data_IF_021403119501
#
_entry.id   IF_021403119501
#
_cell.length_a   1.000
_cell.length_b   1.000
_cell.length_c   1.000
_cell.angle_alpha   90.00
_cell.angle_beta   90.00
_cell.angle_gamma   90.00
#
_symmetry.space_group_name_H-M   'P 1'
#
loop_
_entity.id
_entity.type
_entity.pdbx_description
1 polymer ?
#
# COMPACT_ATOMS: atom_id res chain seq x y z
N UNK A 1 20.22 0.37 -17.98
CA UNK A 1 19.40 0.27 -19.02
C UNK A 1 18.26 1.12 -19.25
N UNK A 2 18.27 2.32 -20.36
CA UNK A 2 16.89 3.16 -20.02
C UNK A 2 15.41 3.04 -19.71
N UNK A 3 15.00 1.78 -20.31
CA UNK A 3 13.91 1.14 -19.84
C UNK A 3 13.66 0.80 -18.27
N UNK A 4 14.38 0.42 -17.55
CA UNK A 4 14.52 0.18 -16.48
C UNK A 4 14.94 1.71 -15.60
N UNK A 5 15.25 2.93 -16.20
CA UNK A 5 14.91 3.65 -15.31
C UNK A 5 14.07 4.13 -15.07
N UNK A 6 13.38 4.49 -16.68
CA UNK A 6 12.19 4.72 -16.54
C UNK A 6 11.39 3.95 -15.67
N UNK A 7 10.92 2.68 -15.49
CA UNK A 7 10.63 2.38 -14.46
C UNK A 7 10.45 2.67 -13.03
N UNK A 8 12.10 2.26 -12.56
CA UNK A 8 12.07 3.11 -11.71
C UNK A 8 11.34 4.35 -11.40
N UNK A 9 11.63 5.40 -12.13
CA UNK A 9 11.02 6.80 -11.98
C UNK A 9 9.66 7.18 -11.81
N UNK A 10 8.85 5.86 -12.51
CA UNK A 10 7.44 5.61 -12.46
C UNK A 10 7.10 4.96 -11.29
N UNK A 11 8.14 4.43 -10.54
CA UNK A 11 7.66 3.83 -8.96
C UNK A 11 7.67 4.61 -8.36
N UNK A 12 8.90 5.26 -8.61
CA UNK A 12 9.11 6.85 -7.35
C UNK A 12 7.77 7.49 -7.34
N UNK A 13 7.29 7.72 -8.43
CA UNK A 13 5.89 8.74 -8.64
C UNK A 13 4.60 8.22 -8.20
N UNK A 14 4.95 7.22 -8.93
CA UNK A 14 3.36 6.23 -7.93
C UNK A 14 3.56 5.94 -6.45
N UNK A 15 4.35 5.95 -5.66
CA UNK A 15 4.80 5.81 -4.43
C UNK A 15 4.65 7.34 -3.70
N UNK A 16 5.32 8.46 -4.54
CA UNK A 16 4.85 10.10 -4.08
C UNK A 16 3.54 10.45 -3.87
N UNK A 17 3.01 9.84 -4.99
CA UNK A 17 1.28 10.01 -4.98
C UNK A 17 0.90 9.32 -3.74
N UNK A 18 1.08 7.90 -3.52
CA UNK A 18 0.48 6.99 -2.20
C UNK A 18 0.76 8.08 -1.18
N UNK A 19 2.02 8.35 -0.98
CA UNK A 19 2.34 9.27 0.68
C UNK A 19 1.65 10.32 0.59
N UNK A 20 1.58 10.93 -0.64
CA UNK A 20 0.60 12.40 -0.52
C UNK A 20 -0.62 12.32 -0.36
N UNK A 21 -1.45 11.09 -0.58
CA UNK A 21 -2.86 10.79 -0.69
C UNK A 21 -2.98 10.37 0.91
N UNK A 22 -2.18 9.49 1.39
CA UNK A 22 -1.92 9.33 2.76
C UNK A 22 -2.34 10.03 3.53
N UNK A 23 -1.22 11.34 3.62
CA UNK A 23 -1.18 12.50 4.40
C UNK A 23 -2.43 13.74 4.56
N UNK A 24 -3.23 13.84 3.02
CA UNK A 24 -4.20 14.33 2.89
C UNK A 24 -5.53 13.47 3.43
N UNK A 25 -5.36 11.99 3.48
CA UNK A 25 -6.60 11.68 4.55
C UNK A 25 -6.08 11.90 5.59
N UNK A 26 -5.35 11.61 6.18
CA UNK A 26 -4.61 12.31 8.02
C UNK A 26 -5.21 13.47 8.01
N UNK A 27 -5.18 14.30 7.16
CA UNK A 27 -5.29 15.73 7.25
C UNK A 27 -6.65 16.30 7.57
N UNK A 28 -7.34 15.12 6.71
CA UNK A 28 -9.17 15.21 6.14
C UNK A 28 -9.39 14.91 7.54
N UNK A 29 -8.92 13.43 7.95
CA UNK A 29 -9.33 12.90 9.56
C UNK A 29 -9.71 14.31 10.75
N UNK A 30 -8.24 14.43 10.84
CA UNK A 30 -8.16 15.35 11.79
C UNK A 30 -9.03 16.82 11.46
N UNK A 31 -9.46 17.27 10.21
CA UNK A 31 -10.16 18.42 10.51
C UNK A 31 -11.93 17.44 10.63
N UNK A 32 -12.20 17.03 10.06
CA UNK A 32 -13.30 16.11 10.54
C UNK A 32 -13.57 15.89 11.85
N UNK A 33 -12.11 15.52 12.42
CA UNK A 33 -12.77 15.27 13.97
C UNK A 33 -12.60 16.56 14.89
N UNK A 34 -12.10 17.66 14.53
CA UNK A 34 -12.04 18.98 14.86
C UNK A 34 -13.81 19.24 15.03
N UNK A 35 -13.85 19.51 13.25
CA UNK A 35 -15.80 19.37 13.50
C UNK A 35 -16.62 18.85 14.05
N UNK A 36 -16.45 17.86 14.37
CA UNK A 36 -17.43 16.88 15.19
C UNK A 36 -17.44 17.53 16.34
N UNK A 37 -16.18 17.43 16.95
CA UNK A 37 -15.85 17.94 17.97
C UNK A 37 -16.75 19.46 18.65
N UNK A 38 -16.42 20.47 17.54
CA UNK A 38 -16.78 21.62 17.51
C UNK A 38 -18.55 22.19 17.66
N UNK A 39 -19.06 20.92 17.46
CA UNK A 39 -20.33 20.90 17.15
C UNK A 39 -21.22 19.83 17.54
N UNK A 40 -19.91 19.36 18.79
CA UNK A 40 -20.86 18.31 19.61
C UNK A 40 -21.46 17.35 19.14
N UNK A 41 -21.10 16.89 17.84
CA UNK A 41 -21.72 15.82 17.27
C UNK A 41 -21.20 14.19 17.64
N UNK A 42 -22.04 13.36 18.29
CA UNK A 42 -21.96 12.10 18.34
C UNK A 42 -21.29 11.41 17.11
N UNK A 43 -20.20 10.59 17.04
CA UNK A 43 -20.24 9.64 15.79
C UNK A 43 -21.13 8.29 16.19
N UNK A 44 -21.92 8.25 15.25
CA UNK A 44 -22.80 7.13 15.16
C UNK A 44 -22.09 6.26 14.57
N UNK A 45 -22.90 4.89 13.75
CA UNK A 45 -22.37 3.90 13.39
C UNK A 45 -21.80 3.91 11.97
N UNK A 46 -22.80 4.62 11.23
CA UNK A 46 -22.04 5.43 9.92
C UNK A 46 -21.08 6.42 10.05
N UNK A 47 -20.87 6.93 10.43
CA UNK A 47 -19.72 7.69 10.98
C UNK A 47 -18.69 6.38 11.32
N UNK A 48 -18.90 6.08 12.08
CA UNK A 48 -17.65 5.00 12.61
C UNK A 48 -17.53 4.12 11.45
N UNK A 49 -17.76 3.58 10.64
CA UNK A 49 -17.58 3.27 9.41
C UNK A 49 -16.82 3.52 8.69
N UNK A 50 -17.46 4.83 8.11
CA UNK A 50 -16.53 5.71 7.20
C UNK A 50 -15.36 6.19 7.76
N UNK A 51 -14.94 6.40 8.76
CA UNK A 51 -14.04 6.34 9.88
C UNK A 51 -12.84 5.32 9.33
N UNK A 52 -13.75 3.86 9.26
CA UNK A 52 -13.22 2.40 9.25
C UNK A 52 -12.47 2.41 7.58
N UNK A 53 -13.15 2.51 6.92
CA UNK A 53 -12.62 2.99 5.10
C UNK A 53 -11.99 3.67 5.05
N UNK A 54 -11.70 4.87 5.47
CA UNK A 54 -10.50 5.72 5.60
C UNK A 54 -9.21 5.47 6.34
N UNK A 55 -9.44 4.34 7.36
CA UNK A 55 -8.17 3.92 7.79
C UNK A 55 -7.56 2.12 7.33
N UNK A 56 -8.64 1.45 6.43
CA UNK A 56 -8.61 0.93 5.41
C UNK A 56 -7.78 1.09 4.15
N UNK A 57 -8.24 2.48 3.25
CA UNK A 57 -7.45 3.17 2.48
C UNK A 57 -6.05 3.22 2.47
N UNK A 58 -5.59 3.87 3.91
CA UNK A 58 -4.30 4.30 4.13
C UNK A 58 -3.36 2.96 4.73
N UNK A 59 -4.14 2.18 4.93
CA UNK A 59 -3.56 1.09 4.91
C UNK A 59 -3.04 0.35 3.33
N UNK A 60 -3.99 0.05 2.43
CA UNK A 60 -4.32 0.00 1.10
C UNK A 60 -2.78 0.45 0.44
N UNK A 61 -2.85 2.15 0.89
CA UNK A 61 -2.02 2.63 0.21
C UNK A 61 -0.44 2.50 0.89
N UNK A 62 -0.44 2.30 1.46
CA UNK A 62 0.89 1.74 2.99
C UNK A 62 1.76 0.43 1.79
N UNK A 63 -0.18 -0.61 2.14
CA UNK A 63 0.86 -1.23 1.55
C UNK A 63 1.50 -1.98 -0.22
N UNK A 64 1.28 -0.54 -1.13
CA UNK A 64 1.31 -0.17 -2.39
C UNK A 64 2.15 0.35 -2.68
N UNK A 65 3.18 0.96 -1.81
CA UNK A 65 4.11 1.66 -1.10
C UNK A 65 5.49 0.42 -0.87
N UNK A 66 5.04 -0.70 0.14
CA UNK A 66 5.94 -1.33 0.65
C UNK A 66 6.02 -2.45 -0.67
N UNK A 67 5.01 -2.70 -1.20
CA UNK A 67 5.33 -3.60 -2.63
C UNK A 67 6.34 -2.76 -3.62
N UNK A 68 6.47 -1.33 -4.16
CA UNK A 68 6.94 -0.78 -4.82
C UNK A 68 8.53 -0.28 -4.10
N UNK A 69 8.41 -0.40 -3.21
CA UNK A 69 9.86 -0.71 -2.66
C UNK A 69 10.26 -2.08 -2.57
N UNK A 70 10.09 -3.29 -2.54
CA UNK A 70 10.13 -4.71 -2.94
C UNK A 70 10.69 -4.18 -4.65
N UNK A 71 9.55 -3.76 -5.45
CA UNK A 71 10.50 -3.96 -6.61
C UNK A 71 11.47 -3.24 -6.84
N UNK A 72 11.59 -2.06 -6.41
CA UNK A 72 13.09 -1.33 -6.56
C UNK A 72 14.02 -1.68 -6.05
N UNK A 73 14.07 -2.41 -4.45
CA UNK A 73 15.32 -3.38 -4.04
C UNK A 73 15.61 -4.24 -5.39
N UNK A 74 14.78 -5.15 -5.92
CA UNK A 74 14.66 -6.00 -6.89
C UNK A 74 15.43 -5.81 -8.02
N UNK A 75 14.81 -4.61 -8.57
CA UNK A 75 15.76 -3.56 -9.82
C UNK A 75 16.92 -3.02 -9.64
N UNK A 76 17.26 -2.85 -8.40
CA UNK A 76 18.60 -2.51 -8.18
C UNK A 76 19.98 -3.72 -7.92
N UNK A 77 19.37 -4.66 -7.14
CA UNK A 77 19.78 -5.87 -7.57
C UNK A 77 20.24 -6.17 -8.97
N UNK A 78 19.43 -6.19 -9.35
CA UNK A 78 19.27 -6.56 -10.94
C UNK A 78 20.55 -6.14 -12.06
N UNK A 79 20.53 -4.85 -11.69
CA UNK A 79 21.34 -3.40 -12.31
C UNK A 79 23.28 -3.56 -12.06
N UNK A 80 22.85 -4.19 -10.41
CA UNK A 80 24.01 -4.44 -10.09
C UNK A 80 24.85 -5.90 -10.81
N UNK A 81 24.30 -6.80 -10.69
CA UNK A 81 24.60 -8.04 -11.47
C UNK A 81 24.94 -7.78 -13.08
N UNK A 82 23.48 -7.46 -13.88
CA UNK A 82 24.13 -6.93 -15.33
C UNK A 82 24.79 -6.23 -15.46
N UNK A 83 25.86 -4.83 -14.67
CA UNK A 83 26.99 -4.31 -15.06
C UNK A 83 28.16 -4.87 -14.95
N UNK A 84 28.41 -6.32 -14.06
CA UNK A 84 29.35 -6.88 -13.54
C UNK A 84 29.68 -7.88 -14.81
N UNK A 85 28.39 -8.58 -15.44
CA UNK A 85 28.85 -10.07 -16.44
C UNK A 85 27.97 -10.18 -16.77
N UNK A 86 28.02 -10.16 -18.77
CA UNK A 86 26.98 -10.46 -19.58
C UNK A 86 26.12 -11.99 -19.79
N UNK A 87 26.60 -13.32 -18.98
CA UNK A 87 25.89 -14.64 -17.87
C UNK A 87 25.35 -14.07 -17.10
N UNK A 88 25.45 -13.51 -16.13
CA UNK A 88 25.43 -13.21 -14.78
C UNK A 88 23.87 -12.19 -15.11
N UNK A 89 23.59 -11.92 -16.60
CA UNK A 89 22.34 -11.05 -16.71
C UNK A 89 21.39 -11.89 -17.14
N UNK A 90 21.24 -12.81 -17.71
CA UNK A 90 20.37 -13.85 -17.96
C UNK A 90 19.91 -14.21 -16.48
N UNK A 91 20.49 -14.80 -15.89
CA UNK A 91 20.42 -15.47 -14.45
C UNK A 91 20.16 -14.38 -13.91
N UNK A 92 20.62 -13.19 -13.85
CA UNK A 92 19.97 -12.43 -12.97
C UNK A 92 18.33 -11.51 -13.16
N UNK A 93 17.93 -11.76 -14.59
CA UNK A 93 16.70 -11.50 -15.16
C UNK A 93 15.67 -13.07 -14.94
N UNK A 94 16.25 -13.80 -14.76
CA UNK A 94 15.41 -15.04 -13.55
C UNK A 94 15.13 -14.65 -12.44
N UNK A 95 16.58 -14.26 -11.64
CA UNK A 95 16.42 -13.96 -10.11
C UNK A 95 15.00 -12.59 -10.21
N UNK A 96 15.15 -11.64 -10.88
CA UNK A 96 14.34 -10.63 -11.30
C UNK A 96 12.64 -10.80 -11.19
N UNK A 97 12.43 -11.68 -11.91
CA UNK A 97 11.32 -12.16 -12.20
C UNK A 97 10.64 -12.65 -11.10
N UNK A 98 11.46 -13.70 -10.39
CA UNK A 98 10.72 -14.43 -9.47
C UNK A 98 10.92 -13.78 -8.60
N UNK A 99 11.43 -12.41 -8.15
CA UNK A 99 11.63 -11.41 -6.97
C UNK A 99 9.98 -10.56 -6.96
N UNK A 100 9.97 -9.98 -7.85
CA UNK A 100 8.46 -9.53 -8.70
C UNK A 100 8.08 -10.04 -8.31
N UNK A 101 7.51 -11.59 -8.86
CA UNK A 101 6.41 -12.50 -8.41
C UNK A 101 5.95 -13.02 -7.34
N UNK A 102 7.07 -12.83 -5.77
CA UNK A 102 6.97 -13.07 -4.79
C UNK A 102 5.99 -11.63 -4.26
N UNK A 103 6.94 -10.58 -4.62
CA UNK A 103 6.04 -9.11 -4.47
C UNK A 103 4.68 -8.99 -4.81
N UNK A 104 4.49 -9.44 -6.02
CA UNK A 104 3.21 -9.35 -6.29
C UNK A 104 2.19 -10.37 -5.92
N UNK A 105 2.53 -11.04 -5.62
CA UNK A 105 1.76 -12.40 -4.05
C UNK A 105 1.63 -11.67 -3.36
N UNK A 106 2.68 -11.15 -2.72
CA UNK A 106 2.39 -10.65 -1.16
C UNK A 106 1.79 -8.88 -0.99
N UNK A 107 1.54 -8.47 -2.33
CA UNK A 107 0.68 -7.30 -2.40
C UNK A 107 -0.32 -7.96 -2.66
N UNK A 108 -0.91 -8.91 -3.34
CA UNK A 108 -2.40 -9.93 -3.12
C UNK A 108 -2.88 -10.32 -1.55
N UNK A 109 -2.12 -10.74 -1.17
CA UNK A 109 -2.42 -11.37 0.19
C UNK A 109 -2.80 -10.01 1.40
N UNK A 110 -1.92 -9.20 0.99
CA UNK A 110 -2.15 -7.70 2.21
C UNK A 110 -3.54 -7.74 1.86
N UNK A 111 -3.70 -6.97 0.19
CA UNK A 111 -4.96 -6.08 -0.41
C UNK A 111 -6.12 -7.19 -0.27
N UNK A 112 -5.84 -8.74 -0.03
CA UNK A 112 -6.90 -9.32 0.21
C UNK A 112 -7.40 -9.19 1.98
N UNK A 113 -6.14 -9.33 2.29
CA UNK A 113 -6.45 -9.01 4.16
C UNK A 113 -7.26 -7.89 4.82
N UNK A 114 -6.50 -6.23 3.93
CA UNK A 114 -7.53 -5.56 4.04
C UNK A 114 -9.04 -5.48 3.82
N UNK A 115 -9.28 -6.41 2.98
CA UNK A 115 -10.32 -6.78 1.88
C UNK A 115 -11.55 -6.78 2.62
N UNK A 116 -11.33 -8.22 3.46
CA UNK A 116 -11.95 -9.23 4.06
C UNK A 116 -12.96 -8.54 4.89
N UNK A 117 -12.52 -7.72 5.59
CA UNK A 117 -13.47 -6.67 6.64
C UNK A 117 -14.41 -5.91 6.14
N UNK A 118 -14.78 -5.83 4.76
CA UNK A 118 -15.91 -4.82 4.79
C UNK A 118 -17.04 -5.14 4.50
N UNK A 119 -17.41 -6.57 4.62
CA UNK A 119 -18.87 -7.12 4.87
C UNK A 119 -18.89 -8.97 5.30
N UNK A 120 -18.55 -8.75 6.70
CA UNK A 120 -19.19 -10.13 7.13
C UNK A 120 -19.94 -10.04 8.61
N UNK A 121 -21.36 -9.54 8.04
CA UNK A 121 -22.48 -10.07 9.34
C UNK A 121 -23.14 -8.84 9.84
N UNK A 122 -24.21 -8.08 9.03
CA UNK A 122 -24.96 -7.15 9.54
C UNK A 122 -26.09 -8.36 10.58
N UNK A 123 -25.36 -8.94 11.55
CA UNK A 123 -26.14 -10.17 12.54
C UNK A 123 -25.84 -10.67 13.83
N UNK A 124 -24.38 -10.30 14.03
CA UNK A 124 -23.79 -10.56 15.04
C UNK A 124 -23.43 -10.10 16.17
N UNK A 125 -23.30 -9.20 17.29
CA UNK A 125 -23.72 -8.63 18.73
C UNK A 125 -22.08 -8.51 18.94
N UNK A 126 -20.50 -8.92 18.07
CA UNK A 126 -19.64 -9.22 18.54
C UNK A 126 -18.63 -8.02 17.99
N UNK A 127 -18.58 -7.23 19.42
CA UNK A 127 -17.80 -5.75 19.21
C UNK A 127 -16.10 -6.10 19.10
N UNK A 128 -16.14 -6.14 17.76
CA UNK A 128 -14.70 -6.16 17.36
C UNK A 128 -13.60 -5.25 18.41
N UNK A 129 -12.87 -6.18 19.55
CA UNK A 129 -11.92 -5.87 20.65
C UNK A 129 -10.44 -5.60 19.29
N UNK A 130 -9.82 -5.08 19.05
CA UNK A 130 -8.49 -5.01 18.36
C UNK A 130 -7.81 -4.19 19.46
N UNK A 131 -6.20 -4.57 20.08
CA UNK A 131 -5.08 -4.54 20.86
C UNK A 131 -4.29 -3.62 20.19
#
# INVERSE_FOLDING_TARGET
MVILKSVRMLLEHIKAVEEDTINLSKESLLKLSAYLEKNNMEIDDDVAEALQYQDIISQQLSATIEAIDAVHKSLEIFDHAFNNDEKLAVESMDKLQDKLGKALTQAKEKRDAFSGHIHQNSDDDDAIEFF
#
